data_IF_235863797602
#
_entry.id   IF_235863797602
#
_cell.length_a   1.000
_cell.length_b   1.000
_cell.length_c   1.000
_cell.angle_alpha   90.00
_cell.angle_beta   90.00
_cell.angle_gamma   90.00
#
_symmetry.space_group_name_H-M   'P 1'
#
loop_
_entity.id
_entity.type
_entity.pdbx_description
1 polymer ?
#
# COMPACT_ATOMS: atom_id res chain seq x y z
N UNK A 1 4.00 -17.75 12.81
CA UNK A 1 4.56 -16.66 12.25
C UNK A 1 4.03 -15.45 13.27
N UNK A 2 3.01 -15.12 12.63
CA UNK A 2 2.36 -14.10 13.34
C UNK A 2 2.05 -13.77 14.86
N UNK A 3 1.90 -15.50 15.67
CA UNK A 3 1.50 -14.91 16.98
C UNK A 3 2.94 -14.99 17.58
N UNK A 4 4.19 -16.24 17.31
CA UNK A 4 5.16 -16.61 18.28
C UNK A 4 6.47 -15.13 17.81
N UNK A 5 6.67 -14.58 16.81
CA UNK A 5 6.97 -13.29 16.84
C UNK A 5 6.87 -12.19 17.26
N UNK A 6 5.87 -12.20 17.46
CA UNK A 6 5.83 -10.60 18.33
C UNK A 6 6.29 -11.32 20.11
N UNK A 7 5.30 -12.38 20.33
CA UNK A 7 5.13 -12.66 21.65
C UNK A 7 6.55 -13.32 22.19
N UNK A 8 7.62 -13.78 21.32
CA UNK A 8 8.63 -14.42 22.08
C UNK A 8 9.76 -13.65 21.69
N UNK A 9 9.95 -13.08 20.74
CA UNK A 9 11.34 -12.45 19.94
C UNK A 9 11.20 -11.34 19.57
N UNK A 10 10.03 -10.48 20.03
CA UNK A 10 9.58 -8.94 19.76
C UNK A 10 9.95 -8.98 18.39
N UNK A 11 9.63 -9.27 17.65
CA UNK A 11 10.07 -9.17 15.89
C UNK A 11 8.54 -8.75 15.10
N UNK A 12 8.00 -7.54 14.80
CA UNK A 12 6.80 -7.16 14.07
C UNK A 12 6.83 -8.45 12.68
N UNK A 13 5.45 -8.93 12.79
CA UNK A 13 5.17 -9.64 11.62
C UNK A 13 4.37 -8.45 10.71
N UNK A 14 4.44 -8.30 9.42
CA UNK A 14 3.68 -7.19 8.53
C UNK A 14 3.55 -8.06 6.92
N UNK A 15 2.37 -8.12 7.07
CA UNK A 15 1.92 -8.08 5.71
C UNK A 15 2.38 -6.94 4.44
N UNK A 16 3.12 -7.25 4.28
CA UNK A 16 3.73 -6.09 3.09
C UNK A 16 4.65 -6.82 2.59
N UNK A 17 5.07 -6.02 1.14
CA UNK A 17 5.99 -6.01 0.17
C UNK A 17 7.22 -5.01 0.83
N UNK A 18 8.20 -5.22 0.52
CA UNK A 18 9.99 -4.47 1.38
C UNK A 18 11.06 -4.50 -0.03
N UNK A 19 11.26 -3.61 -0.46
CA UNK A 19 12.60 -3.42 -1.64
C UNK A 19 13.87 -2.34 -0.88
N UNK A 20 14.53 -2.51 -1.54
CA UNK A 20 16.64 -1.91 -0.85
C UNK A 20 16.59 -1.36 -1.63
N UNK A 21 17.41 -0.14 -1.79
CA UNK A 21 18.35 0.91 -2.54
C UNK A 21 19.54 -0.10 -2.53
N UNK A 22 20.27 -0.12 -3.97
CA UNK A 22 20.73 -1.12 -3.95
C UNK A 22 22.20 -0.45 -3.74
N UNK A 23 22.27 1.60 -3.45
CA UNK A 23 23.97 1.73 -3.24
C UNK A 23 23.93 1.99 -1.78
N UNK A 24 22.69 2.71 -1.37
CA UNK A 24 22.66 2.96 -0.15
C UNK A 24 22.51 1.96 1.09
N UNK A 25 21.18 1.29 0.53
CA UNK A 25 20.79 0.08 1.25
C UNK A 25 19.64 0.52 2.17
N UNK A 26 19.22 1.70 1.58
CA UNK A 26 17.98 2.44 2.51
C UNK A 26 16.88 1.03 2.10
N UNK A 27 16.22 0.42 3.12
CA UNK A 27 14.87 -0.15 3.10
C UNK A 27 13.75 0.39 3.13
N UNK A 28 12.37 -0.07 2.44
CA UNK A 28 11.70 0.57 2.26
C UNK A 28 10.12 -0.90 2.92
N UNK A 29 9.08 -0.51 3.31
CA UNK A 29 8.13 -1.23 3.45
C UNK A 29 6.63 -0.66 2.86
N UNK A 30 5.93 -1.63 2.08
CA UNK A 30 4.69 -1.25 1.34
C UNK A 30 3.30 -2.00 2.29
N UNK A 31 2.72 -1.17 3.07
CA UNK A 31 1.40 -2.21 3.37
C UNK A 31 0.43 -1.61 2.30
N UNK A 32 -0.32 -2.98 2.30
CA UNK A 32 -1.29 -2.56 1.40
C UNK A 32 -2.45 -3.96 1.04
N UNK A 33 -3.60 -3.72 1.05
CA UNK A 33 -4.80 -4.60 0.40
C UNK A 33 -4.41 -4.92 -1.07
N UNK A 34 -4.82 -6.03 -1.82
CA UNK A 34 -5.01 -6.86 -2.73
C UNK A 34 -5.69 -5.49 -4.32
N UNK A 35 -5.14 -5.22 -4.81
CA UNK A 35 -5.62 -3.89 -6.13
C UNK A 35 -4.54 -2.64 -5.59
N UNK A 36 -4.33 -2.66 -4.53
CA UNK A 36 -3.57 -1.19 -4.35
C UNK A 36 -2.19 -0.88 -5.14
N UNK A 37 -1.59 -1.58 -5.59
CA UNK A 37 -0.63 -1.71 -6.10
C UNK A 37 0.55 -1.70 -5.39
N UNK A 38 0.84 -2.80 -4.55
CA UNK A 38 1.46 -3.46 -3.83
C UNK A 38 2.99 -3.76 -4.13
N UNK A 39 2.85 -4.72 -4.72
CA UNK A 39 3.42 -5.90 -5.65
C UNK A 39 4.02 -4.97 -6.60
N UNK A 40 3.56 -4.02 -7.71
CA UNK A 40 3.58 -2.95 -8.79
C UNK A 40 4.48 -2.12 -8.00
N UNK A 41 4.62 -1.33 -6.86
CA UNK A 41 5.27 -0.57 -6.21
C UNK A 41 6.62 -0.70 -5.61
N UNK A 42 6.49 -2.17 -5.15
CA UNK A 42 7.31 -2.38 -4.69
C UNK A 42 9.21 -3.22 -5.83
N UNK A 43 7.31 -3.56 -6.72
CA UNK A 43 9.12 -4.35 -8.06
C UNK A 43 9.33 -3.44 -8.87
N UNK A 44 9.97 -2.08 -8.10
CA UNK A 44 10.65 -1.24 -8.89
C UNK A 44 11.95 -1.67 -9.74
N UNK A 45 12.40 -1.77 -10.55
CA UNK A 45 13.62 -2.08 -11.31
C UNK A 45 15.07 -1.21 -10.78
N UNK A 46 15.12 -0.10 -10.37
CA UNK A 46 16.18 0.93 -9.32
C UNK A 46 16.06 0.19 -8.42
N UNK A 47 15.61 -0.98 -7.58
CA UNK A 47 16.06 -1.08 -6.67
C UNK A 47 15.44 -2.54 -6.29
N UNK A 48 16.32 -3.33 -4.93
CA UNK A 48 16.23 -4.73 -5.09
C UNK A 48 15.10 -5.37 -3.90
N UNK A 49 14.31 -6.11 -4.81
CA UNK A 49 13.00 -6.79 -4.11
C UNK A 49 13.48 -8.07 -2.81
N UNK A 50 13.13 -7.25 -1.62
CA UNK A 50 13.17 -8.19 -0.47
C UNK A 50 12.67 -9.07 -0.41
N UNK A 51 10.89 -8.82 -0.64
CA UNK A 51 10.02 -9.83 -0.34
C UNK A 51 8.55 -9.12 -1.26
N UNK A 52 7.70 -10.37 -1.77
CA UNK A 52 6.45 -9.48 -1.92
C UNK A 52 5.20 -9.02 -0.77
N UNK A 53 5.32 -9.96 0.12
CA UNK A 53 4.11 -10.29 0.89
C UNK A 53 3.98 -10.32 2.43
N UNK A 54 4.70 -11.21 3.18
CA UNK A 54 5.03 -11.37 4.43
C UNK A 54 6.60 -11.12 4.79
N UNK A 55 6.93 -10.27 6.04
CA UNK A 55 8.10 -9.89 6.87
C UNK A 55 7.99 -9.60 7.72
N UNK A 56 9.30 -9.52 8.25
CA UNK A 56 9.53 -9.83 9.76
C UNK A 56 9.83 -8.41 10.31
N UNK A 57 10.14 -7.31 10.80
CA UNK A 57 11.11 -6.06 11.82
C UNK A 57 11.23 -6.68 12.68
N UNK A 58 12.74 -6.76 13.03
CA UNK A 58 13.32 -6.59 14.34
C UNK A 58 14.15 -6.09 14.68
N UNK A 59 14.87 -6.04 15.46
CA UNK A 59 15.34 -4.52 15.99
C UNK A 59 16.85 -4.64 15.23
N UNK A 60 17.07 -5.29 14.23
CA UNK A 60 18.54 -5.73 13.29
C UNK A 60 18.40 -4.96 12.05
N UNK A 61 17.43 -5.81 11.75
CA UNK A 61 16.71 -5.91 9.75
C UNK A 61 15.30 -5.94 9.79
N UNK A 62 15.35 -6.16 8.56
CA UNK A 62 13.85 -6.53 7.94
C UNK A 62 13.98 -7.87 7.36
N UNK A 63 13.33 -8.85 7.27
CA UNK A 63 13.36 -10.02 6.51
C UNK A 63 12.47 -10.40 6.21
N UNK A 64 12.43 -11.26 4.57
CA UNK A 64 11.04 -11.89 4.10
C UNK A 64 11.17 -13.02 4.56
N UNK A 65 9.56 -13.94 4.97
CA UNK A 65 9.56 -15.20 5.39
C UNK A 65 8.58 -15.97 4.72
N UNK A 66 8.11 -15.45 3.40
CA UNK A 66 7.22 -16.05 2.34
C UNK A 66 8.13 -16.84 1.80
N UNK A 67 9.32 -15.66 0.99
CA UNK A 67 10.17 -16.46 -0.32
C UNK A 67 9.55 -16.85 -1.55
N UNK A 68 8.25 -16.40 -1.93
CA UNK A 68 7.48 -16.24 -3.23
C UNK A 68 7.08 -14.97 -3.16
N UNK A 69 6.41 -14.86 -4.57
CA UNK A 69 5.73 -13.62 -4.96
C UNK A 69 4.24 -14.06 -5.33
N UNK A 70 3.38 -13.62 -5.51
CA UNK A 70 1.98 -13.49 -6.13
C UNK A 70 1.66 -12.70 -6.41
N UNK A 71 1.40 -12.40 -7.63
CA UNK A 71 0.79 -11.58 -8.80
C UNK A 71 -0.19 -11.43 -9.34
N UNK A 72 -1.05 -10.17 -9.82
CA UNK A 72 -2.02 -10.36 -10.63
C UNK A 72 -2.20 -10.22 -12.00
N UNK A 73 -2.30 -11.02 -12.76
CA UNK A 73 -1.96 -11.16 -14.24
C UNK A 73 -3.00 -10.43 -15.29
N UNK A 74 -3.96 -9.85 -14.74
CA UNK A 74 -5.28 -9.38 -15.97
C UNK A 74 -4.39 -7.82 -16.22
N UNK A 75 -4.79 -7.98 -17.89
CA UNK A 75 -4.23 -6.61 -18.39
C UNK A 75 -2.65 -6.76 -18.00
N UNK A 76 -1.83 -7.82 -17.84
CA UNK A 76 -0.35 -7.84 -17.50
C UNK A 76 0.14 -7.08 -18.76
N UNK A 77 1.14 -6.32 -18.72
CA UNK A 77 2.01 -5.63 -20.26
C UNK A 77 3.63 -5.84 -19.80
N UNK A 78 4.42 -6.49 -20.59
CA UNK A 78 6.05 -5.92 -20.34
C UNK A 78 6.52 -4.64 -20.01
N UNK A 79 6.00 -3.64 -21.02
CA UNK A 79 6.20 -2.29 -20.81
C UNK A 79 5.41 -1.38 -19.58
N UNK A 80 4.46 -2.10 -18.87
CA UNK A 80 4.07 -1.74 -17.12
C UNK A 80 4.94 -2.28 -16.12
N UNK A 81 4.98 -3.41 -16.38
CA UNK A 81 5.08 -4.46 -14.99
C UNK A 81 6.32 -5.44 -15.70
N UNK A 82 7.69 -5.16 -16.15
CA UNK A 82 8.76 -5.71 -16.71
C UNK A 82 8.97 -7.10 -15.58
N UNK A 83 9.32 -6.59 -14.77
CA UNK A 83 9.90 -7.58 -13.52
C UNK A 83 8.85 -8.73 -13.63
N UNK A 84 7.20 -8.42 -13.42
CA UNK A 84 6.29 -9.62 -13.17
C UNK A 84 6.50 -10.36 -14.60
N UNK A 85 6.14 -9.40 -15.65
CA UNK A 85 6.11 -10.16 -16.79
C UNK A 85 6.98 -11.25 -17.29
N UNK A 86 8.47 -10.66 -16.93
CA UNK A 86 9.69 -11.63 -17.13
C UNK A 86 9.95 -12.53 -16.09
N UNK A 87 9.31 -12.49 -15.39
CA UNK A 87 9.37 -13.71 -14.20
C UNK A 87 8.35 -15.13 -14.36
N UNK A 88 7.29 -14.65 -15.66
CA UNK A 88 6.69 -15.32 -16.08
C UNK A 88 7.52 -16.82 -17.05
N UNK A 89 8.08 -18.06 -16.29
CA UNK A 89 7.93 -18.58 -17.16
C UNK A 89 8.04 -20.42 -16.59
N UNK A 90 9.20 -21.11 -17.05
CA UNK A 90 8.85 -22.77 -16.75
C UNK A 90 9.39 -22.51 -14.26
N UNK A 91 8.10 -23.27 -14.08
CA UNK A 91 8.36 -23.01 -12.74
C UNK A 91 7.20 -22.35 -12.21
N UNK A 92 6.88 -21.63 -12.67
CA UNK A 92 5.55 -19.97 -12.09
C UNK A 92 4.33 -21.20 -12.46
N UNK A 93 3.09 -20.75 -11.66
CA UNK A 93 1.90 -21.49 -11.42
C UNK A 93 1.17 -20.10 -11.53
N UNK A 94 0.22 -20.22 -13.01
CA UNK A 94 -0.64 -19.69 -13.36
C UNK A 94 -1.94 -20.17 -12.79
N UNK A 95 -3.09 -19.29 -12.24
CA UNK A 95 -4.03 -19.50 -11.54
C UNK A 95 -5.28 -18.44 -12.48
N UNK A 96 -6.18 -19.50 -12.88
CA UNK A 96 -7.13 -18.78 -13.84
C UNK A 96 -6.87 -17.84 -15.25
N UNK A 97 -5.77 -18.13 -15.50
CA UNK A 97 -5.34 -17.94 -16.67
C UNK A 97 -5.53 -18.74 -17.91
N UNK A 98 -6.30 -17.96 -18.89
CA UNK A 98 -6.40 -18.85 -19.95
C UNK A 98 -5.09 -19.33 -21.09
N UNK A 99 -4.71 -20.47 -21.09
CA UNK A 99 -3.79 -20.80 -21.78
C UNK A 99 -4.10 -20.94 -23.76
N UNK A 100 -2.96 -20.92 -24.67
CA UNK A 100 -3.58 -21.11 -25.86
C UNK A 100 -2.97 -22.90 -26.30
N UNK A 101 -3.30 -23.23 -27.55
CA UNK A 101 -3.17 -24.46 -27.59
C UNK A 101 -1.16 -24.96 -27.69
N UNK A 102 -0.69 -23.79 -28.17
CA UNK A 102 1.01 -23.60 -27.45
C UNK A 102 1.33 -23.02 -26.68
N UNK A 103 0.40 -22.94 -25.25
CA UNK A 103 0.56 -22.51 -23.95
C UNK A 103 0.92 -21.20 -23.89
N UNK A 104 0.28 -20.72 -24.86
CA UNK A 104 0.94 -19.06 -24.39
C UNK A 104 -0.11 -18.69 -23.34
N UNK A 105 0.45 -18.04 -22.41
CA UNK A 105 -0.64 -16.92 -21.38
C UNK A 105 -1.45 -16.04 -22.17
N UNK A 106 -2.55 -16.01 -22.14
CA UNK A 106 -3.57 -14.44 -22.52
C UNK A 106 -4.37 -13.69 -21.37
N UNK A 107 -2.81 -12.44 -20.81
CA UNK A 107 -3.29 -11.64 -19.57
C UNK A 107 -4.83 -10.80 -20.22
N UNK A 108 -5.25 -10.75 -21.23
CA UNK A 108 -6.38 -10.27 -21.60
C UNK A 108 -7.85 -10.90 -21.24
N UNK A 109 -7.58 -12.19 -21.73
CA UNK A 109 -8.99 -13.21 -21.21
C UNK A 109 -9.50 -13.35 -20.22
N UNK A 110 -10.61 -12.97 -19.47
CA UNK A 110 -11.21 -12.67 -18.23
C UNK A 110 -12.23 -13.73 -18.58
N UNK A 111 -12.70 -14.76 -19.25
CA UNK A 111 -13.61 -15.79 -19.37
C UNK A 111 -13.84 -16.88 -18.06
N UNK A 112 -12.62 -16.95 -17.31
CA UNK A 112 -12.73 -17.44 -16.39
C UNK A 112 -13.28 -16.48 -15.08
N UNK A 113 -12.37 -15.75 -15.05
CA UNK A 113 -12.41 -14.81 -13.81
C UNK A 113 -11.61 -13.46 -14.23
N UNK A 114 -11.96 -12.24 -13.89
CA UNK A 114 -10.68 -11.16 -13.65
C UNK A 114 -9.54 -11.36 -12.78
N UNK A 115 -9.86 -12.25 -12.00
CA UNK A 115 -8.89 -13.07 -10.57
C UNK A 115 -7.86 -13.94 -11.40
N UNK A 116 -6.89 -13.11 -12.27
CA UNK A 116 -5.87 -13.92 -12.52
C UNK A 116 -4.76 -13.36 -12.00
N UNK A 117 -4.07 -15.06 -11.91
CA UNK A 117 -3.00 -14.86 -11.18
C UNK A 117 -1.56 -15.65 -11.37
N UNK A 118 -0.41 -15.10 -11.12
CA UNK A 118 0.68 -15.90 -10.59
C UNK A 118 1.65 -15.92 -9.73
N UNK A 119 1.96 -17.27 -9.63
CA UNK A 119 2.85 -17.33 -8.59
C UNK A 119 4.22 -17.52 -8.63
N UNK A 120 5.17 -17.33 -8.32
CA UNK A 120 6.58 -17.42 -8.69
C UNK A 120 7.39 -17.40 -7.34
N UNK A 121 8.47 -18.06 -7.26
CA UNK A 121 9.81 -17.81 -6.43
C UNK A 121 10.60 -16.22 -6.49
N UNK A 122 10.76 -15.74 -5.90
CA UNK A 122 11.12 -14.62 -5.54
C UNK A 122 12.50 -14.47 -5.83
N UNK A 123 13.34 -15.45 -6.40
CA UNK A 123 14.59 -15.69 -7.18
C UNK A 123 14.31 -15.05 -8.80
N UNK A 124 13.25 -15.29 -9.25
CA UNK A 124 12.38 -15.20 -10.51
C UNK A 124 12.86 -13.65 -11.11
N UNK A 125 12.90 -13.00 -10.19
CA UNK A 125 12.37 -11.29 -9.70
C UNK A 125 13.88 -11.30 -10.63
N UNK A 126 14.57 -10.28 -11.30
CA UNK A 126 15.96 -10.02 -11.68
C UNK A 126 16.86 -9.20 -10.80
N UNK A 127 16.32 -8.70 -9.89
CA UNK A 127 16.42 -7.42 -9.18
C UNK A 127 16.69 -8.23 -8.04
N UNK A 128 16.05 -9.28 -7.48
CA UNK A 128 15.58 -9.53 -5.74
C UNK A 128 17.19 -9.88 -5.24
N UNK A 129 16.89 -9.21 -3.54
CA UNK A 129 17.87 -9.15 -2.59
C UNK A 129 17.84 -10.77 -2.15
N UNK A 130 18.96 -11.30 -2.33
CA UNK A 130 19.10 -12.80 -1.67
C UNK A 130 19.99 -12.74 -0.91
N UNK A 131 19.96 -13.28 0.35
CA UNK A 131 18.85 -13.74 0.98
C UNK A 131 17.69 -12.44 1.16
N UNK A 132 16.69 -12.91 1.42
CA UNK A 132 15.72 -11.96 1.49
C UNK A 132 15.82 -11.42 3.14
N UNK A 133 17.22 -10.09 3.25
CA UNK A 133 17.07 -9.09 4.25
C UNK A 133 17.39 -7.92 3.55
N UNK A 134 16.92 -6.57 4.40
CA UNK A 134 17.52 -5.52 4.40
C UNK A 134 18.13 -4.81 5.38
N UNK A 135 18.33 -3.93 5.96
CA UNK A 135 18.40 -2.84 6.85
C UNK A 135 16.83 -2.65 7.65
N UNK A 136 17.33 -1.81 8.64
CA UNK A 136 15.96 -1.09 9.31
C UNK A 136 15.16 -0.26 7.96
N UNK A 137 13.88 -0.32 7.93
CA UNK A 137 12.78 0.43 7.18
C UNK A 137 13.01 1.91 7.29
N UNK A 138 13.78 3.13 6.53
CA UNK A 138 13.72 4.44 6.21
C UNK A 138 12.49 4.59 6.35
N UNK A 139 11.46 4.04 5.35
CA UNK A 139 10.54 4.58 4.91
C UNK A 139 9.44 3.44 5.34
N UNK A 140 8.27 3.77 5.67
CA UNK A 140 6.56 2.84 5.24
C UNK A 140 6.02 3.89 4.67
N UNK A 141 5.54 3.10 3.77
CA UNK A 141 4.49 3.19 2.63
C UNK A 141 2.82 3.04 3.15
N UNK A 142 1.89 3.07 2.84
CA UNK A 142 0.42 2.83 3.45
C UNK A 142 -0.19 2.44 2.02
N UNK A 143 -0.49 1.91 1.45
CA UNK A 143 -0.90 1.84 -0.31
C UNK A 143 -2.65 2.13 0.15
N UNK A 144 -3.50 3.05 -0.24
CA UNK A 144 -4.86 3.00 -0.36
C UNK A 144 -4.96 3.44 -1.60
N UNK A 145 -6.83 2.56 -2.27
CA UNK A 145 -7.54 3.22 -3.30
C UNK A 145 -8.85 3.54 -3.19
N UNK A 146 -8.69 4.77 -2.86
CA UNK A 146 -9.97 5.38 -2.25
C UNK A 146 -10.91 5.92 -3.97
N UNK A 147 -12.19 5.00 -3.83
CA UNK A 147 -12.83 5.16 -4.82
C UNK A 147 -13.86 6.25 -4.79
N UNK A 148 -13.83 7.10 -3.46
CA UNK A 148 -14.77 8.03 -3.45
C UNK A 148 -14.13 9.23 -3.60
N UNK A 149 -12.60 9.44 -4.58
CA UNK A 149 -12.09 10.39 -5.02
C UNK A 149 -11.57 12.06 -4.00
N UNK A 150 -11.45 11.45 -2.68
CA UNK A 150 -11.38 12.69 -1.81
C UNK A 150 -9.63 12.71 -0.70
N UNK A 151 -9.12 11.21 -0.58
CA UNK A 151 -7.60 11.61 -0.35
C UNK A 151 -7.05 12.22 -0.80
N UNK A 152 -5.82 12.48 -0.42
CA UNK A 152 -4.88 13.20 -1.33
C UNK A 152 -3.79 11.97 -1.89
N UNK A 153 -3.35 11.80 -2.82
CA UNK A 153 -2.53 11.17 -3.78
C UNK A 153 -1.24 10.76 -2.62
N UNK A 154 -0.53 11.78 -2.04
CA UNK A 154 0.67 11.22 -1.45
C UNK A 154 0.28 12.20 0.15
N UNK A 155 0.20 11.89 1.22
CA UNK A 155 0.22 12.94 2.63
C UNK A 155 0.95 11.92 3.71
N UNK A 156 2.09 13.58 4.14
CA UNK A 156 2.92 12.48 5.31
C UNK A 156 2.38 12.28 6.42
N UNK A 157 2.64 11.48 7.46
CA UNK A 157 1.77 11.07 8.38
C UNK A 157 2.72 10.86 9.74
N UNK A 158 2.44 11.59 10.71
CA UNK A 158 3.05 12.01 11.94
C UNK A 158 3.09 10.35 12.27
N UNK A 159 3.91 9.39 13.19
CA UNK A 159 3.60 8.22 13.76
C UNK A 159 2.24 7.63 14.93
N UNK A 160 1.33 8.68 15.39
CA UNK A 160 0.46 8.34 15.56
C UNK A 160 -0.60 8.11 14.49
N UNK A 161 -0.87 8.90 13.86
CA UNK A 161 -1.89 8.76 12.58
C UNK A 161 -1.14 7.67 11.72
N UNK A 162 0.01 7.40 11.64
CA UNK A 162 0.47 5.92 10.92
C UNK A 162 -0.09 4.38 11.79
N UNK A 163 -0.12 4.67 13.30
CA UNK A 163 -0.78 3.75 13.85
C UNK A 163 -2.20 3.72 13.77
N UNK A 164 -3.09 4.77 13.33
CA UNK A 164 -4.13 4.75 13.18
C UNK A 164 -4.83 4.07 11.84
N UNK A 165 -4.12 4.45 11.02
CA UNK A 165 -4.34 4.35 9.43
C UNK A 165 -3.88 2.91 9.20
N UNK A 166 -2.43 2.31 10.24
CA UNK A 166 -2.12 0.50 10.09
C UNK A 166 -3.58 -0.06 10.31
N UNK A 167 -3.86 0.15 12.00
CA UNK A 167 -5.16 -0.28 12.52
C UNK A 167 -6.48 -0.21 11.94
N UNK A 168 -6.71 0.90 11.06
CA UNK A 168 -8.11 0.57 9.95
C UNK A 168 -7.83 0.58 8.72
N UNK A 169 -6.28 0.05 8.30
CA UNK A 169 -6.15 -0.35 7.41
C UNK A 169 -7.29 -0.05 5.46
N UNK A 170 -7.63 1.23 5.05
CA UNK A 170 -9.05 1.45 4.53
C UNK A 170 -8.06 1.30 3.07
N UNK A 171 -9.16 0.76 2.54
CA UNK A 171 -9.37 0.62 0.77
C UNK A 171 -10.49 0.41 0.44
N UNK A 172 -10.58 0.73 -0.88
CA UNK A 172 -11.58 0.45 -1.79
C UNK A 172 -11.39 -1.00 -2.46
N UNK A 173 -11.96 -1.94 -1.94
CA UNK A 173 -11.84 -3.60 -3.08
C UNK A 173 -12.13 -2.88 -4.63
N UNK A 174 -11.24 -3.20 -5.61
CA UNK A 174 -11.56 -2.86 -6.75
C UNK A 174 -12.24 -4.21 -7.79
N UNK A 175 -13.38 -4.02 -8.58
CA UNK A 175 -13.30 -5.00 -9.50
C UNK A 175 -12.32 -6.10 -9.82
N UNK A 176 -12.50 -7.32 -9.56
CA UNK A 176 -11.50 -8.61 -10.15
C UNK A 176 -10.67 -9.04 -8.93
N UNK A 177 -10.31 -8.14 -7.45
CA UNK A 177 -10.12 -8.30 -7.15
C UNK A 177 -10.44 -9.53 -5.80
N UNK A 178 -11.69 -10.10 -5.80
CA UNK A 178 -12.66 -11.04 -4.95
C UNK A 178 -13.88 -11.16 -6.18
N UNK A 179 -14.03 -12.20 -5.92
CA UNK A 179 -15.06 -13.19 -7.00
C UNK A 179 -16.60 -12.02 -6.07
N UNK A 180 -17.31 -11.71 -7.43
CA UNK A 180 -18.72 -10.88 -7.03
C UNK A 180 -18.11 -9.80 -6.77
N UNK A 181 -16.88 -8.98 -6.87
CA UNK A 181 -16.89 -7.33 -6.67
C UNK A 181 -16.93 -6.84 -8.44
N UNK A 182 -17.78 -6.26 -8.28
CA UNK A 182 -17.88 -5.79 -9.77
C UNK A 182 -17.66 -4.13 -9.68
N UNK A 183 -17.74 -3.89 -8.68
CA UNK A 183 -18.11 -1.76 -8.53
C UNK A 183 -16.71 -2.05 -6.76
N UNK A 184 -16.13 -0.89 -6.91
CA UNK A 184 -14.97 -0.53 -5.74
C UNK A 184 -16.34 -0.34 -4.24
N UNK A 185 -16.37 -1.20 -3.48
CA UNK A 185 -16.75 -1.31 -2.15
C UNK A 185 -15.53 -0.72 -1.43
N UNK A 186 -16.28 0.17 -0.09
CA UNK A 186 -15.14 0.43 0.77
C UNK A 186 -14.64 -0.45 1.74
N UNK A 187 -13.54 -0.80 2.26
CA UNK A 187 -13.34 -1.77 3.06
C UNK A 187 -12.01 -0.96 3.98
N UNK A 188 -12.12 -2.11 5.43
CA UNK A 188 -11.34 -1.50 6.29
C UNK A 188 -10.90 -3.10 6.59
N UNK A 189 -9.63 -3.30 6.53
CA UNK A 189 -8.86 -4.45 7.08
C UNK A 189 -7.62 -4.22 8.02
N UNK A 190 -7.74 -4.72 9.45
CA UNK A 190 -7.16 -4.54 10.05
C UNK A 190 -5.94 -5.00 10.09
N UNK A 191 -4.98 -4.32 10.02
CA UNK A 191 -3.29 -4.20 10.10
C UNK A 191 -2.97 -4.78 8.71
N UNK A 192 -4.04 -4.17 7.33
CA UNK A 192 -3.68 -4.53 6.62
C UNK A 192 -3.48 -5.85 6.09
N UNK A 193 -3.72 -6.89 6.82
CA UNK A 193 -3.72 -8.39 7.41
C UNK A 193 -4.49 -9.32 7.85
N UNK A 194 -5.43 -8.90 8.32
CA UNK A 194 -6.96 -8.33 9.45
C UNK A 194 -6.93 -10.61 9.43
N UNK A 195 -6.83 -11.16 8.62
CA UNK A 195 -6.87 -12.68 8.44
C UNK A 195 -6.03 -13.21 9.20
N UNK A 196 -4.33 -12.85 9.11
CA UNK A 196 -3.51 -13.10 8.92
C UNK A 196 -2.19 -13.04 10.58
N UNK A 197 -3.56 -12.00 11.31
CA UNK A 197 -2.93 -11.19 12.72
C UNK A 197 -4.13 -11.58 13.81
N UNK A 198 -3.26 -12.94 14.89
CA UNK A 198 -4.40 -13.12 15.07
C UNK A 198 -4.50 -12.61 17.17
N UNK A 199 -3.52 -11.82 17.55
CA UNK A 199 -3.28 -11.28 18.58
C UNK A 199 -4.65 -9.94 18.54
N UNK A 200 -4.22 -9.07 19.59
CA UNK A 200 -5.50 -8.17 19.33
C UNK A 200 -4.61 -6.73 18.43
N UNK A 201 -5.31 -6.11 18.22
CA UNK A 201 -4.92 -5.18 16.89
C UNK A 201 -3.48 -4.21 17.54
N UNK A 202 -4.14 -3.34 18.61
CA UNK A 202 -3.24 -2.68 19.98
C UNK A 202 -1.47 -3.31 20.13
N UNK A 203 -1.60 -4.47 19.84
CA UNK A 203 -0.04 -5.09 20.41
C UNK A 203 1.00 -4.77 18.79
N UNK A 204 0.10 -5.29 17.69
CA UNK A 204 1.01 -4.70 16.37
C UNK A 204 1.08 -3.20 16.25
N UNK A 205 -0.28 -2.36 16.58
CA UNK A 205 -0.45 -1.09 16.66
C UNK A 205 0.92 -0.31 16.93
N UNK A 206 1.13 -0.61 19.09
CA UNK A 206 2.22 0.00 19.67
C UNK A 206 3.57 -0.81 19.39
N UNK A 207 3.73 -1.90 18.99
CA UNK A 207 5.27 -2.46 18.40
C UNK A 207 5.21 -1.65 17.08
N UNK A 208 4.74 -1.49 15.96
CA UNK A 208 5.03 -0.12 15.13
C UNK A 208 4.84 1.09 15.70
N UNK A 209 4.45 1.63 16.12
CA UNK A 209 5.01 2.61 16.83
C UNK A 209 5.99 2.72 17.33
N UNK A 210 6.81 2.01 18.31
CA UNK A 210 7.60 1.77 19.07
C UNK A 210 8.72 1.73 18.15
N UNK A 211 8.85 0.97 17.11
CA UNK A 211 9.79 0.91 16.10
C UNK A 211 10.02 2.37 14.89
N UNK A 212 9.03 2.81 14.66
CA UNK A 212 9.16 4.02 13.95
C UNK A 212 9.40 5.20 15.41
N UNK A 213 9.15 5.49 16.61
CA UNK A 213 9.73 6.38 16.89
C UNK A 213 11.56 5.31 17.20
N UNK A 214 12.14 4.48 17.52
CA UNK A 214 13.08 4.43 17.97
C UNK A 214 14.04 4.63 16.70
N UNK A 215 13.50 4.56 15.54
CA UNK A 215 14.39 4.04 14.19
C UNK A 215 14.01 5.73 14.02
N UNK A 216 13.34 6.25 13.67
CA UNK A 216 12.63 7.82 13.01
C UNK A 216 12.47 7.59 11.78
N UNK A 217 11.31 6.65 11.55
CA UNK A 217 11.30 6.51 10.40
C UNK A 217 10.09 7.18 9.58
N UNK A 218 10.13 7.70 8.33
CA UNK A 218 9.19 8.38 7.68
C UNK A 218 7.76 7.45 7.28
N UNK A 219 6.90 8.13 7.48
CA UNK A 219 5.28 7.67 6.96
C UNK A 219 4.83 8.20 6.42
N UNK A 220 4.54 7.50 4.95
CA UNK A 220 3.45 7.60 3.74
C UNK A 220 2.13 7.46 3.11
N UNK A 221 1.06 8.08 3.63
CA UNK A 221 -0.06 7.67 2.99
C UNK A 221 0.07 7.66 1.77
N UNK A 222 -0.25 7.02 0.74
CA UNK A 222 0.04 6.84 -1.03
C UNK A 222 -1.34 6.16 -1.44
N UNK A 223 -2.22 7.41 -2.19
CA UNK A 223 -3.97 6.44 -2.79
C UNK A 223 -3.70 6.38 -4.00
N UNK A 224 -3.80 5.43 -4.54
CA UNK A 224 -3.81 4.69 -5.74
C UNK A 224 -5.08 4.69 -6.79
N UNK A 225 -6.37 5.33 -6.36
CA UNK A 225 -7.09 5.22 -6.07
C UNK A 225 -7.96 6.28 -7.19
N UNK A 226 -8.99 7.38 -7.22
CA UNK A 226 -9.70 8.30 -8.30
C UNK A 226 -9.21 9.66 -7.37
N UNK A 227 -9.06 10.39 -8.22
CA UNK A 227 -9.03 12.46 -8.40
C UNK A 227 -9.92 12.70 -9.36
N UNK A 228 -10.72 13.63 -9.32
CA UNK A 228 -11.23 14.81 -9.82
C UNK A 228 -12.58 14.37 -9.77
N UNK A 229 -13.06 13.16 -8.58
CA UNK A 229 -14.35 12.63 -8.84
C UNK A 229 -14.21 11.27 -8.27
N UNK A 230 -15.39 10.65 -7.48
CA UNK A 230 -15.65 9.42 -6.93
C UNK A 230 -15.11 8.27 -8.57
N UNK A 231 -15.86 7.07 -8.14
CA UNK A 231 -15.48 6.26 -9.38
C UNK A 231 -16.89 6.36 -10.17
N UNK A 232 -16.42 6.11 -11.49
CA UNK A 232 -17.51 6.27 -12.42
C UNK A 232 -17.52 7.99 -12.86
N UNK A 233 -17.17 9.01 -11.97
CA UNK A 233 -16.91 10.45 -12.53
C UNK A 233 -15.40 10.66 -13.22
N UNK A 234 -14.75 10.46 -11.76
CA UNK A 234 -13.24 10.89 -11.23
C UNK A 234 -12.48 9.94 -12.28
N UNK A 235 -11.13 10.32 -12.15
CA UNK A 235 -9.92 9.32 -12.79
C UNK A 235 -9.36 8.48 -12.00
N UNK A 236 -8.80 7.43 -12.32
CA UNK A 236 -7.77 6.69 -11.15
C UNK A 236 -6.80 7.03 -11.17
N UNK A 237 -5.80 7.38 -10.56
CA UNK A 237 -4.44 7.95 -10.63
C UNK A 237 -3.40 7.46 -11.42
N UNK A 238 -2.85 7.85 -12.33
CA UNK A 238 -2.01 7.27 -13.35
C UNK A 238 -0.60 7.07 -12.63
N UNK A 239 -0.43 5.67 -12.63
CA UNK A 239 0.95 4.93 -12.17
C UNK A 239 2.08 5.66 -12.19
N UNK A 240 2.35 6.49 -13.48
CA UNK A 240 3.31 7.08 -13.70
C UNK A 240 3.78 8.71 -12.50
N UNK A 241 2.70 8.90 -11.96
CA UNK A 241 2.79 9.96 -11.00
C UNK A 241 2.78 9.15 -9.48
N UNK A 242 1.90 7.53 -9.14
CA UNK A 242 2.15 7.23 -8.33
C UNK A 242 3.71 7.21 -7.99
N UNK A 243 4.71 6.32 -9.22
CA UNK A 243 5.76 6.25 -8.78
C UNK A 243 6.65 7.32 -8.81
N UNK A 244 6.37 8.50 -9.32
CA UNK A 244 7.36 9.52 -8.79
C UNK A 244 6.99 9.91 -7.80
N UNK A 245 5.59 9.69 -6.86
CA UNK A 245 5.31 10.32 -5.51
C UNK A 245 6.55 9.02 -4.42
N UNK A 246 5.77 7.80 -5.05
CA UNK A 246 6.68 6.96 -3.95
C UNK A 246 8.61 7.81 -3.90
N UNK A 247 8.74 7.30 -5.57
CA UNK A 247 10.56 7.28 -5.14
C UNK A 247 10.74 8.91 -4.47
N UNK A 248 10.07 9.91 -4.86
CA UNK A 248 10.33 11.50 -3.86
C UNK A 248 10.11 11.22 -2.33
N UNK A 249 9.75 10.06 -2.18
CA UNK A 249 9.22 9.67 -0.72
C UNK A 249 10.45 8.76 0.10
N UNK A 250 10.56 7.49 -1.16
CA UNK A 250 12.08 7.22 -0.43
C UNK A 250 13.32 7.52 -0.61
N UNK A 251 13.50 8.75 -1.76
CA UNK A 251 15.21 9.01 -1.94
C UNK A 251 14.44 10.19 -0.87
N UNK A 252 14.06 10.50 0.14
CA UNK A 252 13.92 11.65 0.94
C UNK A 252 13.58 13.43 0.44
N UNK A 253 13.11 13.29 -1.16
CA UNK A 253 12.89 14.59 -1.85
C UNK A 253 11.62 15.66 -0.82
N UNK A 254 10.57 14.70 -0.33
CA UNK A 254 9.89 15.35 -0.09
C UNK A 254 9.80 15.68 1.67
N UNK A 255 11.22 15.45 2.63
CA UNK A 255 11.16 16.14 3.45
C UNK A 255 11.53 17.23 3.61
N UNK A 256 12.05 18.16 2.47
CA UNK A 256 12.36 19.17 2.70
C UNK A 256 11.31 20.00 1.69
N UNK A 257 10.36 19.83 1.45
CA UNK A 257 9.14 20.41 0.56
C UNK A 257 8.36 21.02 1.83
N UNK A 258 7.67 21.95 1.61
CA UNK A 258 6.26 22.59 2.05
C UNK A 258 5.17 21.83 2.60
N UNK A 259 4.68 21.79 3.36
CA UNK A 259 3.48 21.12 3.53
C UNK A 259 1.94 21.90 4.01
N UNK A 260 0.89 21.82 3.56
CA UNK A 260 -0.72 21.97 4.26
C UNK A 260 -1.15 21.01 4.47
N UNK A 261 -1.80 21.33 5.72
CA UNK A 261 -2.46 20.30 6.69
C UNK A 261 -4.26 20.48 6.07
N UNK A 262 -4.92 18.99 5.74
CA UNK A 262 -5.63 18.75 5.45
C UNK A 262 -6.50 18.69 6.56
N UNK A 263 -7.75 19.90 7.44
CA UNK A 263 -8.22 18.77 8.52
C UNK A 263 -8.99 18.36 8.78
N UNK A 264 -9.33 17.96 7.70
CA UNK A 264 -10.64 16.89 7.73
C UNK A 264 -9.95 15.26 7.67
N UNK A 265 -9.34 14.96 6.94
CA UNK A 265 -8.51 13.71 7.34
C UNK A 265 -7.09 13.85 8.19
N UNK A 266 -6.63 15.20 8.36
CA UNK A 266 -5.90 15.46 9.86
C UNK A 266 -4.43 14.58 8.80
N UNK A 267 -4.31 15.27 7.92
CA UNK A 267 -3.02 14.64 7.05
C UNK A 267 -2.33 15.88 6.18
N UNK A 268 -0.82 15.61 6.36
CA UNK A 268 -0.07 16.58 5.43
C UNK A 268 0.21 16.46 4.30
N UNK A 269 -0.11 17.18 3.70
CA UNK A 269 -0.25 17.24 2.18
C UNK A 269 1.14 17.92 1.54
N UNK A 270 1.69 17.28 0.64
CA UNK A 270 3.34 18.07 0.09
C UNK A 270 2.53 19.27 -0.44
N UNK A 271 3.35 20.44 -0.92
CA UNK A 271 2.46 21.20 -1.73
C UNK A 271 3.08 21.26 -3.51
N UNK A 272 4.72 20.48 -3.17
CA UNK A 272 4.88 19.91 -4.47
C UNK A 272 5.60 18.65 -4.50
N UNK A 273 5.44 18.15 -6.15
CA UNK A 273 6.35 16.61 -6.10
C UNK A 273 7.15 16.37 -7.02
N UNK A 274 7.96 16.33 -7.50
CA UNK A 274 9.25 16.24 -8.62
C UNK A 274 8.04 15.66 -9.55
N UNK A 275 8.29 15.45 -10.75
CA UNK A 275 7.22 14.92 -12.27
C UNK A 275 5.89 14.51 -11.51
N UNK A 276 5.00 15.86 -10.87
CA UNK A 276 3.83 14.95 -10.35
C UNK A 276 3.28 16.55 -10.51
N UNK A 277 2.17 17.01 -11.61
CA UNK A 277 1.13 18.00 -11.60
C UNK A 277 0.98 18.76 -9.79
N UNK A 278 1.06 19.55 -9.72
CA UNK A 278 0.98 20.16 -7.96
C UNK A 278 -0.40 19.96 -8.20
N UNK A 279 -1.14 20.48 -9.27
CA UNK A 279 -2.81 21.16 -9.21
C UNK A 279 -3.53 19.53 -8.77
N UNK A 280 -2.89 18.27 -9.14
CA UNK A 280 -3.48 17.35 -8.47
C UNK A 280 -2.87 16.32 -7.04
N UNK A 281 -1.61 17.41 -6.50
CA UNK A 281 -1.79 17.12 -4.97
C UNK A 281 -2.81 17.17 -3.79
N UNK A 282 -3.31 18.15 -4.21
CA UNK A 282 -4.80 18.63 -3.51
C UNK A 282 -6.00 18.10 -3.94
N UNK A 283 -6.75 17.30 -3.38
CA UNK A 283 -7.97 16.45 -4.12
C UNK A 283 -8.90 17.40 -4.51
N UNK A 284 -9.36 18.26 -3.72
CA UNK A 284 -10.20 19.32 -3.31
C UNK A 284 -10.37 20.36 -4.84
N UNK A 285 -8.98 20.50 -4.95
CA UNK A 285 -8.42 21.29 -6.49
C UNK A 285 -8.78 20.55 -7.67
N UNK A 286 -8.97 19.83 -7.85
CA UNK A 286 -9.13 18.32 -8.89
C UNK A 286 -10.92 18.35 -9.27
N UNK A 287 -11.59 19.11 -8.16
CA UNK A 287 -13.04 18.45 -8.28
C UNK A 287 -13.74 19.70 -9.20
N UNK A 288 -14.46 19.56 -9.88
CA UNK A 288 -15.68 21.04 -10.74
C UNK A 288 -16.46 21.42 -9.44
N UNK A 289 -16.73 20.85 -8.61
CA UNK A 289 -18.23 20.69 -7.65
C UNK A 289 -17.25 20.46 -6.33
N UNK A 290 -16.74 22.11 -5.64
CA UNK A 290 -16.33 21.53 -4.40
C UNK A 290 -16.88 21.46 -3.21
N UNK A 291 -17.98 21.83 -3.12
CA UNK A 291 -19.32 21.29 -2.28
C UNK A 291 -19.98 19.84 -1.91
N UNK A 292 -19.70 19.32 -3.51
CA UNK A 292 -19.52 17.62 -3.42
C UNK A 292 -18.17 17.01 -2.99
N UNK A 293 -17.25 17.87 -3.63
CA UNK A 293 -16.02 17.01 -2.49
C UNK A 293 -16.26 17.20 -0.81
N UNK A 294 -16.49 18.10 -0.39
CA UNK A 294 -16.61 18.35 0.96
C UNK A 294 -17.63 17.76 1.45
N UNK A 295 -18.64 17.75 0.86
CA UNK A 295 -19.56 16.11 1.57
C UNK A 295 -19.47 14.95 1.41
N UNK A 296 -18.64 14.86 0.62
CA UNK A 296 -18.18 13.05 -0.14
C UNK A 296 -16.59 12.96 1.07
N UNK A 297 -16.09 14.25 1.30
CA UNK A 297 -15.07 14.36 2.23
C UNK A 297 -15.34 13.79 3.56
N UNK A 298 -16.73 14.56 4.22
CA UNK A 298 -16.80 14.01 5.08
C UNK A 298 -17.65 12.74 5.58
N UNK A 299 -18.01 12.40 4.62
CA UNK A 299 -18.81 11.06 4.44
C UNK A 299 -17.71 9.72 4.55
N UNK A 300 -15.91 9.95 3.70
CA UNK A 300 -15.49 9.05 4.02
C UNK A 300 -14.77 9.56 5.90
N UNK A 301 -14.56 10.64 6.07
CA UNK A 301 -14.34 10.52 7.44
C UNK A 301 -15.15 10.32 8.40
N UNK A 302 -16.46 10.37 8.75
CA UNK A 302 -17.22 9.64 9.21
C UNK A 302 -16.99 7.90 9.35
N UNK A 303 -17.25 7.80 7.99
CA UNK A 303 -16.78 5.70 8.18
C UNK A 303 -15.73 5.35 8.75
N UNK A 304 -14.32 6.18 8.75
CA UNK A 304 -13.47 6.56 9.67
C UNK A 304 -13.47 6.08 10.83
N UNK A 305 -14.22 7.46 11.74
CA UNK A 305 -14.54 7.73 13.34
C UNK A 305 -15.30 5.88 13.37
N UNK A 306 -16.69 5.92 12.87
CA UNK A 306 -17.42 4.49 12.95
C UNK A 306 -16.71 3.54 12.49
N UNK A 307 -15.68 2.97 11.99
CA UNK A 307 -14.98 1.76 12.36
C UNK A 307 -14.28 1.78 13.46
N UNK A 308 -13.38 2.76 13.73
CA UNK A 308 -12.51 2.87 14.60
C UNK A 308 -13.24 2.47 16.07
N UNK A 309 -14.10 4.00 16.23
CA UNK A 309 -14.73 3.62 17.36
C UNK A 309 -15.44 2.32 17.62
N UNK A 310 -15.76 1.60 16.96
CA UNK A 310 -16.62 0.47 16.56
C UNK A 310 -15.65 -0.72 17.21
N UNK A 311 -14.53 -0.58 16.18
CA UNK A 311 -13.47 -1.84 16.29
C UNK A 311 -12.41 -2.08 17.38
N UNK A 312 -12.28 -0.54 17.92
CA UNK A 312 -10.96 -0.16 18.57
C UNK A 312 -11.32 0.71 19.79
N UNK A 313 -12.19 0.44 20.42
CA UNK A 313 -12.92 1.09 21.84
C UNK A 313 -11.42 1.31 22.73
N UNK A 314 -10.49 0.27 23.01
CA UNK A 314 -9.76 0.05 23.72
C UNK A 314 -8.59 0.87 23.35
N UNK A 315 -8.16 1.48 22.28
CA UNK A 315 -6.66 2.36 21.37
C UNK A 315 -6.97 3.83 22.53
N UNK A 316 -5.38 3.67 22.58
CA UNK A 316 -5.36 5.01 23.19
C UNK A 316 -6.05 6.27 22.48
N UNK A 317 -6.34 7.20 23.25
CA UNK A 317 -6.79 8.54 22.86
C UNK A 317 -6.12 9.43 22.05
N UNK A 318 -4.55 8.84 22.10
CA UNK A 318 -3.92 9.97 21.22
C UNK A 318 -3.74 9.60 19.67
N UNK A 319 -3.69 7.97 19.45
CA UNK A 319 -3.97 7.25 18.23
C UNK A 319 -5.44 8.12 17.77
N UNK A 320 -6.54 7.72 18.58
CA UNK A 320 -7.99 7.91 17.77
C UNK A 320 -8.23 9.35 17.40
N UNK A 321 -7.22 10.37 18.15
CA UNK A 321 -7.31 11.90 17.53
C UNK A 321 -6.01 12.14 16.50
N UNK A 322 -5.54 11.14 16.20
CA UNK A 322 -4.78 11.46 14.75
C UNK A 322 -5.31 11.12 13.87
N UNK A 323 -6.74 9.99 14.13
CA UNK A 323 -7.41 10.28 12.45
C UNK A 323 -8.00 11.34 11.74
N UNK A 324 -9.04 10.94 11.31
CA UNK A 324 -9.93 11.95 10.05
C UNK A 324 -10.74 12.05 11.61
N UNK A 325 -11.13 13.61 11.20
CA UNK A 325 -11.97 14.48 11.87
C UNK A 325 -13.62 14.89 11.67
N UNK A 326 -13.87 14.30 10.33
CA UNK A 326 -15.40 14.07 10.03
C UNK A 326 -16.35 14.15 11.19
#
# INVERSE_FOLDING_TARGET
MNYVMPVEENILPMHCSANMDPETGDTAVFFGLSGTGKTTLSADPNRKLIGDDEHGWSDEDIFNFDGGCYAKCIDLEEEREPEIYNSIRFGSVLENVVVDKNRVPDFYDDTITENTRVGYPVDFISNAQIPGKGGIPKVVIFLTADAFGVLPPISRLSHKAAMYHFVTGFTSKLAGTERGVTEPVPTFSTLFGEPFMPLDASVYAEMLGDKLDKYGTDVYLVNTGWSGGPYGVGSRMKLKYTRAMVTAALNGTLKNVEYHHNETFNLDIPASCPDVPSDILDPRETWEDVTAYDAQAKKLAHMFKENFEKKYPNMPEEIRKAGPRG
#
